data_IF_679888927852
#
_entry.id   IF_679888927852
#
_cell.length_a   1.000
_cell.length_b   1.000
_cell.length_c   1.000
_cell.angle_alpha   90.00
_cell.angle_beta   90.00
_cell.angle_gamma   90.00
#
_symmetry.space_group_name_H-M   'P 1'
#
loop_
_entity.id
_entity.type
_entity.pdbx_description
1 polymer ?
#
# COMPACT_ATOMS: atom_id res chain seq x y z
N UNK A 1 14.24 -4.54 -2.79
CA UNK A 1 12.82 -5.42 -2.95
C UNK A 1 12.11 -4.70 -4.26
N UNK A 2 12.10 -4.96 -4.98
CA UNK A 2 11.24 -4.44 -7.19
C UNK A 2 9.44 -4.32 -6.27
N UNK A 3 8.91 -4.11 -7.27
CA UNK A 3 6.88 -4.19 -7.10
C UNK A 3 6.67 -4.61 -7.18
N UNK A 4 7.39 -6.12 -7.73
CA UNK A 4 6.65 -7.47 -8.21
C UNK A 4 7.00 -8.09 -6.80
N UNK A 5 8.21 -8.15 -6.21
CA UNK A 5 7.80 -8.85 -4.56
C UNK A 5 7.11 -7.98 -3.52
N UNK A 6 7.23 -6.75 -3.71
CA UNK A 6 6.17 -6.16 -2.93
C UNK A 6 4.41 -6.38 -3.06
N UNK A 7 4.51 -6.35 -4.46
CA UNK A 7 2.54 -6.76 -4.67
C UNK A 7 2.36 -8.29 -4.59
N UNK A 8 3.46 -8.99 -4.23
CA UNK A 8 3.30 -10.56 -3.96
C UNK A 8 3.00 -10.70 -2.72
N UNK A 9 3.50 -9.88 -1.83
CA UNK A 9 3.51 -10.03 -0.12
C UNK A 9 1.88 -9.21 -0.20
N UNK A 10 1.29 -8.30 -0.44
CA UNK A 10 0.10 -7.50 -0.34
C UNK A 10 -0.58 -8.56 -1.16
N UNK A 11 -0.40 -9.18 -2.24
CA UNK A 11 -1.47 -10.31 -2.77
C UNK A 11 -1.88 -11.60 -1.64
N UNK A 12 -0.65 -12.05 -1.00
CA UNK A 12 -0.76 -13.09 -0.23
C UNK A 12 -1.42 -12.83 0.97
N UNK A 13 -1.45 -11.35 0.99
CA UNK A 13 -2.46 -10.96 2.38
C UNK A 13 -3.86 -10.66 2.16
N UNK A 14 -4.09 -9.98 0.92
CA UNK A 14 -5.21 -9.79 0.29
C UNK A 14 -5.04 -10.29 -1.22
N UNK A 15 -5.92 -11.51 -1.59
CA UNK A 15 -6.25 -12.35 -2.82
C UNK A 15 -6.83 -12.14 -3.53
N UNK A 16 -8.14 -11.57 -2.83
CA UNK A 16 -9.33 -11.43 -3.35
C UNK A 16 -9.38 -9.60 -3.25
N UNK A 17 -8.18 -8.81 -2.60
CA UNK A 17 -8.29 -6.98 -2.64
C UNK A 17 -7.76 -6.67 -4.17
N UNK A 18 -8.59 -5.65 -4.19
CA UNK A 18 -8.37 -4.66 -5.62
C UNK A 18 -7.36 -3.42 -4.98
N UNK A 19 -6.35 -3.70 -6.05
CA UNK A 19 -5.79 -2.45 -5.57
C UNK A 19 -5.92 -1.25 -6.13
N UNK A 20 -6.19 0.21 -5.43
CA UNK A 20 -6.97 1.46 -5.83
C UNK A 20 -6.06 2.20 -6.03
N UNK A 21 -4.50 2.17 -5.24
CA UNK A 21 -3.70 3.26 -5.01
C UNK A 21 -2.41 2.68 -4.99
N UNK A 22 -1.16 3.21 -6.00
CA UNK A 22 0.46 2.34 -5.52
C UNK A 22 1.22 3.80 -5.30
N UNK A 23 1.92 3.85 -4.46
CA UNK A 23 3.09 4.88 -3.85
C UNK A 23 4.12 4.03 -3.62
N UNK A 24 5.54 5.10 -3.76
CA UNK A 24 6.79 4.26 -2.95
C UNK A 24 8.02 5.55 -2.70
N UNK A 25 8.69 5.09 -2.15
CA UNK A 25 9.83 5.73 -1.54
C UNK A 25 10.85 5.29 -1.51
N UNK A 26 12.46 5.38 -0.99
CA UNK A 26 13.27 4.96 -0.94
C UNK A 26 12.88 4.04 0.57
N UNK A 27 12.00 3.87 1.28
CA UNK A 27 11.75 3.32 2.15
C UNK A 27 10.68 1.96 1.72
N UNK A 28 9.58 2.23 1.70
CA UNK A 28 8.71 1.45 0.74
C UNK A 28 7.56 1.60 -0.44
N UNK A 29 7.06 0.11 -0.93
CA UNK A 29 6.27 0.54 -1.52
C UNK A 29 4.56 0.79 -0.84
N UNK A 30 3.82 1.73 -1.02
CA UNK A 30 2.47 1.68 0.01
C UNK A 30 1.15 0.95 -1.08
N UNK A 31 0.63 0.52 -1.00
CA UNK A 31 -0.58 0.13 -1.76
C UNK A 31 -2.18 0.28 -1.05
N UNK A 32 -2.84 0.98 -1.93
CA UNK A 32 -4.22 1.19 -1.38
C UNK A 32 -5.09 -0.44 -1.90
N UNK A 33 -5.48 -1.36 -0.54
CA UNK A 33 -6.15 -2.30 -1.12
C UNK A 33 -7.56 -1.75 -0.87
N UNK A 34 -8.64 -2.23 -1.59
CA UNK A 34 -10.42 -2.23 -1.54
C UNK A 34 -10.26 -3.58 -1.42
N UNK A 35 -11.41 -3.83 -0.44
CA UNK A 35 -11.95 -5.29 -0.17
C UNK A 35 -13.18 -5.05 -1.90
N UNK A 36 -12.97 -6.34 -2.81
CA UNK A 36 -14.01 -6.68 -3.79
C UNK A 36 -15.92 -6.10 -3.78
N UNK A 37 -16.04 -6.24 -2.60
CA UNK A 37 -17.36 -6.19 -2.16
C UNK A 37 -17.37 -4.56 -1.74
N UNK A 38 -16.56 -3.76 -1.29
CA UNK A 38 -16.97 -2.26 -1.11
C UNK A 38 -16.75 -1.67 -2.34
N UNK A 39 -17.43 -0.94 -2.92
CA UNK A 39 -17.56 0.18 -4.06
C UNK A 39 -16.73 0.82 -3.91
N UNK A 40 -15.62 0.66 -4.64
CA UNK A 40 -14.60 2.14 -4.39
C UNK A 40 -15.16 3.53 -4.85
N UNK A 41 -14.91 4.17 -4.19
CA UNK A 41 -15.42 5.82 -4.02
C UNK A 41 -13.91 6.16 -4.30
N UNK A 42 -14.06 6.79 -5.39
CA UNK A 42 -12.87 7.83 -5.15
C UNK A 42 -12.87 9.09 -4.73
N UNK A 43 -12.17 9.66 -3.70
CA UNK A 43 -11.83 10.53 -2.78
C UNK A 43 -12.79 10.24 -1.90
N UNK A 44 -13.34 9.10 -1.40
CA UNK A 44 -13.76 8.56 0.28
C UNK A 44 -12.55 8.02 0.65
N UNK A 45 -12.24 8.59 2.02
CA UNK A 45 -11.68 8.37 3.15
C UNK A 45 -11.73 6.72 3.58
N UNK A 46 -11.61 6.01 2.99
CA UNK A 46 -12.15 4.71 3.33
C UNK A 46 -10.81 3.38 3.47
N UNK A 47 -9.87 3.52 2.22
CA UNK A 47 -8.83 2.48 1.63
C UNK A 47 -7.95 2.54 2.63
N UNK A 48 -7.65 1.41 2.98
CA UNK A 48 -6.32 0.65 3.87
C UNK A 48 -5.29 1.05 3.02
N UNK A 49 -4.17 1.18 3.39
CA UNK A 49 -3.14 1.71 3.20
C UNK A 49 -2.07 0.82 3.91
N UNK A 50 -1.17 0.04 2.55
CA UNK A 50 -0.45 -1.12 3.45
C UNK A 50 0.97 -0.59 3.12
N UNK A 51 1.80 -0.55 3.48
CA UNK A 51 3.74 -0.32 3.71
C UNK A 51 4.17 -1.80 3.26
N UNK A 52 4.70 -1.34 2.18
CA UNK A 52 5.71 -2.95 2.08
C UNK A 52 7.53 -2.52 2.39
N UNK A 53 7.94 -2.61 3.30
CA UNK A 53 9.29 -2.30 3.89
C UNK A 53 10.17 -2.73 2.59
N UNK A 54 10.96 -1.65 1.87
CA UNK A 54 12.13 -2.57 0.42
C UNK A 54 13.00 -3.42 1.16
N UNK A 55 13.61 -3.08 2.27
CA UNK A 55 14.77 -3.82 2.87
C UNK A 55 14.26 -5.05 3.92
N UNK A 56 12.82 -5.35 4.23
CA UNK A 56 12.15 -6.33 5.00
C UNK A 56 11.35 -6.96 4.60
N UNK A 57 10.69 -6.65 3.60
CA UNK A 57 9.47 -7.25 2.69
C UNK A 57 8.02 -7.40 3.97
N UNK A 58 8.58 -6.18 5.22
CA UNK A 58 7.14 -6.33 6.38
C UNK A 58 6.21 -5.77 5.84
N UNK A 59 4.79 -6.20 5.91
CA UNK A 59 3.64 -5.48 5.39
C UNK A 59 3.15 -4.61 6.86
N UNK A 60 2.81 -3.47 6.77
CA UNK A 60 2.21 -2.36 7.74
C UNK A 60 1.43 -1.95 7.24
N UNK A 61 0.47 -1.45 8.07
CA UNK A 61 -1.11 -0.54 8.18
C UNK A 61 -0.47 0.60 7.82
N UNK A 62 -0.82 1.93 7.25
CA UNK A 62 -0.63 2.85 7.66
C UNK A 62 -1.56 3.59 8.01
N UNK A 63 -2.01 3.38 9.44
CA UNK A 63 -2.77 4.01 10.25
C UNK A 63 -2.28 5.61 10.62
N UNK A 64 -3.08 6.68 10.51
CA UNK A 64 -2.54 8.08 10.85
C UNK A 64 -2.37 8.21 12.41
N UNK A 65 -1.16 8.49 12.34
CA UNK A 65 -0.42 8.93 13.87
C UNK A 65 0.41 7.88 14.42
N UNK A 66 0.57 6.42 13.51
CA UNK A 66 1.19 5.64 14.00
C UNK A 66 2.93 5.94 13.62
N UNK A 67 3.67 5.45 14.50
CA UNK A 67 5.14 5.62 14.42
C UNK A 67 5.21 5.05 12.70
N UNK A 68 4.90 3.91 12.40
CA UNK A 68 4.70 2.92 10.82
C UNK A 68 4.41 3.92 10.24
N UNK A 69 3.42 5.00 10.19
CA UNK A 69 3.13 5.75 9.21
C UNK A 69 3.99 7.05 9.29
N UNK A 70 4.50 7.91 10.16
CA UNK A 70 5.37 8.81 10.52
C UNK A 70 6.90 8.65 9.52
N UNK A 71 6.98 7.34 10.18
CA UNK A 71 8.03 6.70 9.15
C UNK A 71 7.76 6.45 7.67
N UNK A 72 7.31 6.35 7.09
CA UNK A 72 6.75 5.98 5.39
C UNK A 72 6.33 6.98 4.66
N UNK A 73 5.14 7.47 5.38
CA UNK A 73 4.39 8.36 4.76
C UNK A 73 5.28 9.80 4.02
N UNK A 74 6.20 10.62 5.09
CA UNK A 74 6.65 11.60 4.40
C UNK A 74 7.30 11.85 3.37
N UNK A 75 7.75 10.30 2.36
CA UNK A 75 8.51 10.26 1.43
C UNK A 75 7.70 9.69 0.08
N UNK A 76 6.29 9.67 0.60
CA UNK A 76 5.54 8.57 -0.58
C UNK A 76 5.43 9.39 -1.76
N UNK A 77 5.31 8.89 -3.06
CA UNK A 77 4.97 9.79 -4.15
C UNK A 77 4.49 8.83 -4.73
N UNK A 78 2.94 9.57 -4.68
CA UNK A 78 1.99 8.34 -6.07
C UNK A 78 2.53 7.55 -7.25
N UNK A 79 2.68 7.10 -8.10
CA UNK A 79 2.57 6.47 -8.95
C UNK A 79 1.74 5.67 -9.96
N UNK A 80 1.61 5.66 -11.23
CA UNK A 80 0.81 4.41 -11.81
C UNK A 80 0.62 2.68 -10.97
N UNK A 81 -0.58 2.77 -11.03
CA UNK A 81 -0.34 1.23 -11.41
C UNK A 81 -0.03 0.08 -12.44
N UNK A 82 0.60 -0.72 -12.20
CA UNK A 82 1.47 -1.24 -13.35
C UNK A 82 0.24 -2.00 -14.19
N UNK A 83 0.28 -2.33 -15.58
CA UNK A 83 -1.31 -3.22 -16.11
C UNK A 83 -0.69 -4.71 -15.96
#
# INVERSE_FOLDING_TARGET
MDYTDAFAAIHRLFPDGVLVSLSESELCWAFGVADSVETYVEGSPGNAVYAVDRKTGEVSLLVPGSDVFLKYMPGLKKIPIPD
#
